data_IF_181409602601
#
_entry.id   IF_181409602601
#
_cell.length_a   1.000
_cell.length_b   1.000
_cell.length_c   1.000
_cell.angle_alpha   90.00
_cell.angle_beta   90.00
_cell.angle_gamma   90.00
#
_symmetry.space_group_name_H-M   'P 1'
#
loop_
_entity.id
_entity.type
_entity.pdbx_description
1 polymer ?
#
# COMPACT_ATOMS: atom_id res chain seq x y z
N UNK A 1 -8.06 3.44 -20.85
CA UNK A 1 -9.38 3.77 -19.52
C UNK A 1 -10.16 4.45 -19.71
N UNK A 2 -11.28 4.05 -19.28
CA UNK A 2 -12.89 4.89 -20.47
C UNK A 2 -13.28 5.57 -19.27
N UNK A 3 -13.04 7.17 -19.45
CA UNK A 3 -12.99 8.60 -18.92
C UNK A 3 -14.20 8.12 -17.86
N UNK A 4 -15.53 7.81 -18.10
CA UNK A 4 -16.27 7.22 -17.18
C UNK A 4 -16.68 6.26 -16.06
N UNK A 5 -15.74 5.37 -15.45
CA UNK A 5 -15.06 4.03 -15.13
C UNK A 5 -14.01 4.95 -14.09
N UNK A 6 -13.15 5.79 -14.48
CA UNK A 6 -12.10 6.59 -13.44
C UNK A 6 -12.94 7.61 -12.62
N UNK A 7 -14.11 8.03 -13.32
CA UNK A 7 -14.66 8.85 -12.25
C UNK A 7 -15.40 8.29 -11.68
N UNK A 8 -16.38 7.16 -11.62
CA UNK A 8 -17.16 6.66 -10.85
C UNK A 8 -16.36 5.94 -9.80
N UNK A 9 -15.21 5.38 -10.05
CA UNK A 9 -14.35 5.08 -8.83
C UNK A 9 -13.71 6.15 -7.67
N UNK A 10 -13.31 6.97 -8.53
CA UNK A 10 -12.79 8.85 -7.69
C UNK A 10 -14.04 8.32 -6.87
N UNK A 11 -15.22 8.73 -7.47
CA UNK A 11 -16.29 8.86 -5.95
C UNK A 11 -16.59 8.27 -5.21
N UNK A 12 -16.71 7.30 -5.65
CA UNK A 12 -16.59 5.63 -4.62
C UNK A 12 -15.38 5.82 -3.45
N UNK A 13 -14.54 6.04 -4.10
CA UNK A 13 -13.40 6.06 -3.30
C UNK A 13 -13.37 7.33 -2.04
N UNK A 14 -13.71 8.49 -2.49
CA UNK A 14 -13.86 9.82 -1.80
C UNK A 14 -15.34 9.38 -0.84
N UNK A 15 -16.64 8.76 -1.58
CA UNK A 15 -17.46 8.30 -0.89
C UNK A 15 -17.39 7.61 0.61
N UNK A 16 -16.50 6.48 0.58
CA UNK A 16 -15.86 5.39 1.29
C UNK A 16 -15.60 6.09 2.18
N UNK A 17 -14.14 7.06 1.73
CA UNK A 17 -13.37 7.92 2.65
C UNK A 17 -14.01 8.74 3.55
N UNK A 18 -15.07 9.34 3.06
CA UNK A 18 -15.82 10.28 3.93
C UNK A 18 -16.48 9.85 4.87
N UNK A 19 -17.17 8.32 4.70
CA UNK A 19 -18.50 7.43 5.16
C UNK A 19 -17.13 6.61 6.17
N UNK A 20 -16.09 6.28 5.99
CA UNK A 20 -15.40 5.81 7.18
C UNK A 20 -14.59 6.63 8.23
N UNK A 21 -14.35 8.35 7.78
CA UNK A 21 -14.22 9.03 8.65
C UNK A 21 -15.23 9.30 9.96
N UNK A 22 -16.60 9.25 8.91
CA UNK A 22 -17.68 9.48 10.07
C UNK A 22 -17.76 8.58 10.58
N UNK A 23 -17.79 7.46 10.14
CA UNK A 23 -17.26 6.16 11.04
C UNK A 23 -16.24 6.41 12.30
N UNK A 24 -15.49 6.52 12.38
CA UNK A 24 -14.33 6.86 13.25
C UNK A 24 -14.58 8.42 14.14
N UNK A 25 -15.41 9.08 14.19
CA UNK A 25 -16.26 9.67 15.11
C UNK A 25 -17.00 9.30 15.96
N UNK A 26 -17.98 8.37 15.50
CA UNK A 26 -18.79 7.87 15.82
C UNK A 26 -18.58 6.59 16.94
N UNK A 27 -17.75 5.86 16.27
CA UNK A 27 -17.36 4.33 17.42
C UNK A 27 -15.93 4.79 18.18
N UNK A 28 -15.51 3.85 18.66
CA UNK A 28 -14.15 3.72 18.89
C UNK A 28 -13.36 2.72 18.43
N UNK A 29 -11.77 2.43 19.07
CA UNK A 29 -11.12 2.03 18.16
C UNK A 29 -11.26 0.30 18.45
N UNK A 30 -11.99 -0.43 19.00
CA UNK A 30 -12.41 -1.76 19.00
C UNK A 30 -12.91 -2.05 17.38
N UNK A 31 -14.41 -0.99 17.34
CA UNK A 31 -15.00 -1.19 15.74
C UNK A 31 -14.13 -0.87 15.05
N UNK A 32 -13.02 0.12 14.81
CA UNK A 32 -12.42 0.43 13.68
C UNK A 32 -11.06 -0.14 13.54
N UNK A 33 -10.73 -1.10 14.40
CA UNK A 33 -10.00 -1.99 14.01
C UNK A 33 -10.56 -3.26 13.47
N UNK A 34 -11.62 -3.56 13.72
CA UNK A 34 -12.32 -4.98 13.63
C UNK A 34 -12.64 -4.68 11.86
N UNK A 35 -13.15 -2.89 11.73
CA UNK A 35 -13.59 -3.27 10.29
C UNK A 35 -12.30 -2.89 9.60
N UNK A 36 -11.03 -2.77 10.05
CA UNK A 36 -9.85 -2.58 9.26
C UNK A 36 -9.23 -3.36 9.13
N UNK A 37 -9.09 -4.82 10.04
CA UNK A 37 -9.08 -5.96 9.88
C UNK A 37 -9.76 -6.99 8.67
N UNK A 38 -11.24 -6.80 8.57
CA UNK A 38 -11.91 -6.99 7.90
C UNK A 38 -11.46 -7.04 6.43
N UNK A 39 -11.23 -5.14 6.17
CA UNK A 39 -11.03 -4.44 4.71
C UNK A 39 -9.31 -5.26 4.40
N UNK A 40 -8.54 -5.46 5.53
CA UNK A 40 -6.89 -5.44 4.97
C UNK A 40 -7.19 -7.09 4.82
N UNK A 41 -7.89 -7.78 5.66
CA UNK A 41 -8.26 -9.46 5.24
C UNK A 41 -8.74 -9.46 3.99
N UNK A 42 -9.84 -8.98 3.25
CA UNK A 42 -10.19 -9.62 2.07
C UNK A 42 -9.57 -8.54 1.24
N UNK A 43 -9.65 -7.42 1.20
CA UNK A 43 -9.13 -7.15 -0.40
C UNK A 43 -8.03 -6.83 0.11
N UNK A 44 -7.21 -5.95 0.80
CA UNK A 44 -5.61 -6.09 1.38
C UNK A 44 -4.66 -7.55 1.25
N UNK A 45 -5.20 -8.60 1.35
CA UNK A 45 -4.57 -9.77 1.06
C UNK A 45 -4.80 -10.08 -0.70
N UNK A 46 -6.12 -10.14 -0.89
CA UNK A 46 -6.71 -10.14 -2.59
C UNK A 46 -5.65 -9.31 -3.45
N UNK A 47 -5.43 -7.94 -3.37
CA UNK A 47 -4.79 -7.54 -4.70
C UNK A 47 -3.44 -8.24 -4.37
N UNK A 48 -2.72 -8.86 -3.89
CA UNK A 48 -1.36 -9.22 -3.62
C UNK A 48 -1.36 -10.93 -4.39
N UNK A 49 -2.66 -11.56 -4.18
CA UNK A 49 -2.97 -12.67 -4.66
C UNK A 49 -2.80 -12.93 -5.74
N UNK A 50 -2.56 -12.49 -7.12
CA UNK A 50 -2.79 -13.15 -8.43
C UNK A 50 -0.97 -12.42 -8.54
N UNK A 51 -0.58 -12.14 -8.25
CA UNK A 51 1.47 -11.97 -8.23
C UNK A 51 1.90 -12.70 -9.22
N UNK A 52 2.09 -14.04 -9.16
CA UNK A 52 1.99 -15.44 -9.77
C UNK A 52 1.44 -15.06 -11.47
N UNK A 53 0.20 -15.23 -11.61
CA UNK A 53 -0.62 -14.90 -12.59
C UNK A 53 0.19 -14.22 -13.84
N UNK A 54 -0.06 -12.73 -12.89
CA UNK A 54 0.32 -11.49 -13.72
C UNK A 54 2.06 -11.58 -14.31
N UNK A 55 2.53 -12.06 -13.79
CA UNK A 55 4.32 -12.81 -14.14
C UNK A 55 3.80 -13.80 -15.63
N UNK A 56 3.18 -15.11 -15.73
CA UNK A 56 2.69 -15.87 -16.05
C UNK A 56 2.29 -15.51 -17.92
N UNK A 57 1.27 -14.52 -17.12
CA UNK A 57 0.86 -13.78 -19.14
C UNK A 57 1.96 -12.61 -19.86
N UNK A 58 2.55 -12.19 -18.82
CA UNK A 58 3.89 -11.19 -19.17
C UNK A 58 4.93 -12.21 -19.81
N UNK A 59 4.77 -13.09 -19.21
CA UNK A 59 6.51 -14.29 -20.16
C UNK A 59 5.88 -15.00 -21.37
N UNK A 60 4.74 -15.43 -21.91
CA UNK A 60 3.81 -16.10 -22.53
C UNK A 60 4.74 -17.84 -22.81
N UNK A 61 5.23 -18.21 -21.70
CA UNK A 61 6.16 -19.06 -22.00
C UNK A 61 5.90 -20.08 -20.40
N UNK A 62 5.60 -21.64 -20.36
CA UNK A 62 5.03 -22.87 -19.00
C UNK A 62 6.25 -22.37 -18.46
N UNK A 63 7.61 -22.59 -19.23
CA UNK A 63 9.02 -22.76 -17.83
C UNK A 63 9.37 -21.62 -17.26
N UNK A 64 8.50 -20.68 -17.35
CA UNK A 64 8.98 -19.37 -16.33
C UNK A 64 8.41 -19.29 -15.15
N UNK A 65 7.02 -20.23 -14.95
CA UNK A 65 6.27 -20.27 -13.34
C UNK A 65 7.28 -20.61 -12.54
N UNK A 66 7.39 -21.89 -12.89
CA UNK A 66 8.71 -22.23 -11.42
C UNK A 66 9.80 -21.15 -11.46
N UNK A 67 10.43 -20.86 -12.45
CA UNK A 67 11.41 -19.67 -12.26
C UNK A 67 10.83 -18.67 -11.72
N UNK A 68 9.64 -17.88 -11.91
CA UNK A 68 9.02 -16.75 -11.15
C UNK A 68 8.99 -17.06 -9.86
N UNK A 69 8.21 -18.07 -9.67
CA UNK A 69 8.09 -18.71 -8.05
C UNK A 69 9.43 -18.41 -7.01
N UNK A 70 9.91 -19.31 -7.50
CA UNK A 70 11.82 -19.35 -7.25
C UNK A 70 11.92 -17.89 -6.86
N UNK A 71 11.87 -17.20 -7.64
CA UNK A 71 11.99 -15.63 -7.93
C UNK A 71 11.11 -14.99 -6.33
N UNK A 72 10.32 -15.13 -6.43
CA UNK A 72 9.16 -14.78 -5.56
C UNK A 72 9.23 -15.33 -4.42
N UNK A 73 9.78 -16.53 -4.18
CA UNK A 73 10.12 -16.94 -2.30
C UNK A 73 11.49 -16.54 -2.17
N UNK A 74 12.55 -16.53 -3.10
CA UNK A 74 13.57 -15.94 -2.29
C UNK A 74 13.69 -14.54 -1.82
N UNK A 75 12.81 -13.74 -2.82
CA UNK A 75 12.75 -12.45 -2.04
C UNK A 75 12.33 -12.56 -0.55
N UNK A 76 10.84 -13.50 -0.61
CA UNK A 76 10.70 -13.24 1.02
C UNK A 76 11.47 -13.70 1.71
N UNK A 77 12.64 -14.99 1.06
CA UNK A 77 13.30 -15.54 2.32
C UNK A 77 14.48 -14.16 2.84
N UNK A 78 14.81 -13.81 1.14
CA UNK A 78 16.04 -12.59 1.68
C UNK A 78 15.18 -11.49 2.81
N UNK A 79 13.76 -10.59 2.76
CA UNK A 79 13.14 -10.52 3.79
C UNK A 79 13.08 -10.65 5.07
N UNK A 80 12.99 -12.19 5.42
CA UNK A 80 13.01 -12.66 6.62
C UNK A 80 14.49 -12.46 7.27
N UNK A 81 15.59 -12.99 6.45
CA UNK A 81 17.23 -13.11 6.74
C UNK A 81 17.14 -11.65 6.97
N UNK A 82 17.06 -10.49 6.60
CA UNK A 82 17.13 -9.26 6.93
C UNK A 82 16.74 -8.80 8.25
N UNK A 83 15.55 -9.11 8.49
CA UNK A 83 14.75 -9.47 9.90
C UNK A 83 15.54 -10.19 10.98
N UNK A 84 15.64 -11.04 11.12
CA UNK A 84 16.87 -11.72 11.75
C UNK A 84 18.21 -11.32 12.06
N UNK A 85 18.52 -10.32 11.37
CA UNK A 85 19.65 -9.81 11.52
C UNK A 85 19.27 -8.28 11.88
N UNK A 86 18.38 -7.53 11.84
CA UNK A 86 18.17 -6.11 12.10
C UNK A 86 16.83 -6.23 11.83
N UNK A 87 15.66 -6.35 12.84
CA UNK A 87 14.18 -5.90 12.45
C UNK A 87 13.77 -4.78 11.98
N UNK A 88 14.05 -4.06 13.33
CA UNK A 88 14.50 -2.25 12.44
C UNK A 88 14.80 -2.27 11.51
N UNK A 89 15.76 -2.68 10.70
CA UNK A 89 16.29 -2.12 9.18
C UNK A 89 15.26 -3.08 8.32
N UNK A 90 14.45 -4.40 8.75
CA UNK A 90 13.80 -4.76 7.96
C UNK A 90 12.75 -3.87 7.05
N UNK A 91 12.07 -3.26 8.63
CA UNK A 91 10.97 -2.46 8.83
C UNK A 91 11.31 -1.18 8.23
N UNK A 92 12.53 -0.43 8.20
CA UNK A 92 12.84 1.26 7.80
C UNK A 92 12.71 0.38 5.93
N UNK A 93 13.14 -0.53 5.41
CA UNK A 93 13.21 -1.06 4.13
C UNK A 93 11.73 -0.78 3.34
N UNK A 94 10.75 -1.83 4.44
CA UNK A 94 9.69 -1.73 3.97
C UNK A 94 9.14 -0.75 3.83
N UNK A 95 9.23 0.24 4.88
CA UNK A 95 8.51 1.51 4.64
C UNK A 95 8.77 2.09 3.45
N UNK A 96 10.27 2.28 3.05
CA UNK A 96 10.66 2.85 1.75
C UNK A 96 10.62 2.23 0.66
N UNK A 97 10.19 0.71 0.73
CA UNK A 97 10.06 0.42 -0.59
C UNK A 97 8.26 0.69 -0.70
N UNK A 98 7.28 0.13 0.68
CA UNK A 98 5.77 0.90 0.40
C UNK A 98 5.62 2.28 0.10
N UNK A 99 6.40 3.05 0.45
CA UNK A 99 6.48 4.46 0.03
C UNK A 99 6.36 4.78 -1.57
N UNK A 100 7.47 4.42 -1.93
CA UNK A 100 8.08 4.40 -3.50
C UNK A 100 6.84 3.64 -4.10
N UNK A 101 5.97 2.19 -3.51
CA UNK A 101 5.17 1.42 -4.68
C UNK A 101 4.21 2.39 -4.25
N UNK A 102 3.72 2.89 -3.59
CA UNK A 102 2.47 3.62 -3.14
C UNK A 102 2.88 5.14 -4.57
N UNK A 103 3.45 5.78 -4.14
CA UNK A 103 3.49 7.11 -4.87
C UNK A 103 3.25 6.90 -6.13
N UNK A 104 4.21 5.59 -6.88
CA UNK A 104 4.52 5.68 -8.17
C UNK A 104 2.65 4.72 -8.77
N UNK A 105 2.08 4.00 -7.93
CA UNK A 105 0.75 3.81 -8.00
C UNK A 105 -0.24 4.44 -8.45
N UNK A 106 -0.26 5.99 -7.47
CA UNK A 106 -1.20 7.09 -7.24
C UNK A 106 -0.76 7.64 -8.67
N UNK A 107 0.55 7.96 -8.82
CA UNK A 107 1.26 8.84 -9.62
C UNK A 107 1.04 9.04 -10.81
N UNK A 108 2.09 7.47 -10.95
CA UNK A 108 2.96 7.37 -12.53
C UNK A 108 1.67 7.69 -13.97
N UNK A 109 0.57 8.00 -13.50
CA UNK A 109 -0.44 7.85 -14.80
C UNK A 109 -0.53 9.37 -14.87
N UNK A 110 -0.23 10.39 -14.27
CA UNK A 110 -0.45 11.53 -14.09
C UNK A 110 0.89 12.36 -14.41
N UNK A 111 1.85 11.80 -13.65
CA UNK A 111 3.38 12.70 -13.49
C UNK A 111 4.24 11.71 -14.55
N UNK A 112 5.03 12.13 -15.72
CA UNK A 112 6.35 11.33 -16.42
C UNK A 112 7.43 12.20 -16.81
N UNK A 113 8.34 12.57 -16.07
CA UNK A 113 9.60 13.33 -16.63
C UNK A 113 10.90 13.14 -16.78
N UNK A 114 11.28 11.97 -16.37
CA UNK A 114 12.24 11.22 -16.20
C UNK A 114 12.33 10.25 -14.92
N UNK A 115 13.39 8.99 -15.38
CA UNK A 115 13.49 7.72 -13.84
C UNK A 115 13.49 8.71 -12.48
N UNK A 116 14.84 9.29 -12.57
CA UNK A 116 14.93 9.89 -11.39
C UNK A 116 14.19 11.02 -10.41
N UNK A 117 13.54 12.04 -11.59
CA UNK A 117 12.78 12.80 -10.62
C UNK A 117 11.40 11.52 -10.51
N UNK A 118 10.89 11.08 -11.13
CA UNK A 118 9.66 10.13 -10.88
C UNK A 118 9.84 9.63 -9.38
N UNK A 119 11.10 8.78 -9.45
CA UNK A 119 11.09 7.95 -8.23
C UNK A 119 11.18 8.32 -6.80
N UNK A 120 12.21 9.65 -7.11
CA UNK A 120 12.17 10.36 -5.51
C UNK A 120 10.17 11.40 -5.71
N UNK A 121 9.99 11.73 -6.96
CA UNK A 121 8.74 12.45 -6.29
C UNK A 121 7.80 11.21 -5.88
N UNK A 122 7.44 10.23 -6.59
CA UNK A 122 6.58 8.78 -5.74
C UNK A 122 7.08 8.38 -4.62
N UNK A 123 8.16 8.08 -4.26
CA UNK A 123 8.79 8.22 -3.15
C UNK A 123 8.59 9.18 -1.95
N UNK A 124 8.34 10.21 -2.15
CA UNK A 124 8.21 11.81 -1.73
C UNK A 124 6.95 11.72 -1.11
N UNK A 125 5.91 11.18 -2.00
CA UNK A 125 4.68 10.67 -2.12
C UNK A 125 3.98 10.12 -0.76
N UNK A 126 5.10 8.87 -1.10
CA UNK A 126 4.61 7.89 -0.17
C UNK A 126 5.21 7.67 1.18
N UNK A 127 6.61 8.67 1.24
CA UNK A 127 7.17 9.01 2.07
C UNK A 127 5.75 9.80 3.54
N UNK A 128 5.11 10.63 2.97
CA UNK A 128 4.60 11.57 3.22
C UNK A 128 3.35 10.64 4.08
N UNK A 129 2.96 10.06 3.11
CA UNK A 129 1.54 9.51 3.56
C UNK A 129 1.92 8.56 4.88
N UNK A 130 3.27 7.71 4.89
CA UNK A 130 3.79 7.03 6.29
C UNK A 130 4.20 8.24 7.23
N UNK A 131 4.46 8.95 7.15
CA UNK A 131 5.07 9.69 8.38
C UNK A 131 3.94 10.59 8.89
N UNK A 132 2.96 10.72 7.95
CA UNK A 132 1.58 11.63 8.26
C UNK A 132 1.05 10.71 9.41
N UNK A 133 0.76 9.17 8.57
CA UNK A 133 -0.39 8.00 9.79
C UNK A 133 0.46 7.99 10.98
N UNK A 134 1.80 8.11 10.67
CA UNK A 134 2.94 7.52 12.03
C UNK A 134 3.08 8.76 13.66
N UNK A 135 2.59 10.13 12.34
CA UNK A 135 2.55 11.40 13.41
C UNK A 135 1.53 11.76 13.96
N UNK A 136 0.33 10.83 13.23
CA UNK A 136 -1.06 11.24 14.33
C UNK A 136 -0.99 10.10 14.70
N UNK A 137 -0.46 8.91 14.80
CA UNK A 137 -0.80 7.76 15.67
C UNK A 137 0.93 7.02 16.45
N UNK A 138 1.23 8.42 16.68
CA UNK A 138 2.88 8.08 17.36
C UNK A 138 2.71 6.91 18.75
N UNK A 139 1.61 7.35 19.39
CA UNK A 139 1.88 5.97 20.67
C UNK A 139 1.95 4.55 20.25
N UNK A 140 1.12 4.54 19.46
CA UNK A 140 0.48 3.03 18.41
C UNK A 140 1.69 2.53 17.84
N UNK A 141 2.15 3.33 16.69
CA UNK A 141 3.17 3.10 16.21
C UNK A 141 4.94 2.75 17.20
N UNK A 142 5.00 3.79 18.37
CA UNK A 142 5.62 3.41 19.21
C UNK A 142 5.64 1.44 19.66
N UNK A 143 4.07 1.05 20.60
CA UNK A 143 3.78 -0.39 20.71
C UNK A 143 4.15 -1.39 20.03
N UNK A 144 3.52 -1.22 18.38
CA UNK A 144 3.70 -1.68 17.09
C UNK A 144 5.73 -2.26 17.17
N UNK A 145 6.73 -1.08 17.10
CA UNK A 145 7.57 -0.74 16.75
C UNK A 145 8.53 -1.48 17.88
N UNK A 146 8.29 -1.09 19.57
CA UNK A 146 8.60 -2.16 20.27
C UNK A 146 8.37 -3.71 20.16
N UNK A 147 7.31 -3.83 19.86
CA UNK A 147 6.91 -5.25 19.59
C UNK A 147 7.84 -5.68 18.75
N UNK A 148 8.26 -5.53 17.60
CA UNK A 148 8.41 -5.80 16.35
C UNK A 148 10.28 -6.01 16.36
N UNK A 149 10.51 -4.62 17.02
CA UNK A 149 12.01 -4.50 16.97
C UNK A 149 12.42 -4.30 17.81
N UNK A 150 12.09 -4.30 19.43
CA UNK A 150 12.88 -4.01 20.56
C UNK A 150 13.22 -2.48 20.31
N UNK A 151 13.05 -1.51 19.38
CA UNK A 151 13.04 0.25 18.84
C UNK A 151 12.20 0.81 18.37
N UNK A 152 12.16 2.32 18.73
CA UNK A 152 11.30 3.02 18.07
C UNK A 152 11.79 4.04 17.07
N UNK A 153 11.10 5.09 16.23
CA UNK A 153 11.56 5.72 16.20
C UNK A 153 10.72 7.05 16.67
N UNK A 154 12.25 8.28 16.93
CA UNK A 154 11.88 9.17 17.46
C UNK A 154 10.91 9.70 17.05
N UNK A 155 9.57 10.93 17.33
CA UNK A 155 9.05 11.72 16.76
C UNK A 155 9.79 13.02 16.19
N UNK A 156 11.12 13.18 16.54
CA UNK A 156 11.29 13.89 15.82
C UNK A 156 11.76 13.41 14.34
N UNK A 157 12.32 12.25 13.90
CA UNK A 157 12.66 11.59 12.72
C UNK A 157 11.37 11.12 11.84
N UNK A 158 9.91 10.77 12.68
CA UNK A 158 8.68 11.21 12.05
C UNK A 158 8.34 12.32 11.35
N UNK A 159 8.76 13.81 12.47
CA UNK A 159 8.40 14.64 12.16
C UNK A 159 9.44 15.48 11.07
N UNK A 160 10.56 15.61 11.40
CA UNK A 160 11.58 15.51 9.81
C UNK A 160 11.21 14.52 8.57
N UNK A 161 10.93 13.29 8.63
CA UNK A 161 10.56 13.21 7.64
C UNK A 161 8.93 13.35 6.98
N UNK A 162 8.26 13.80 7.32
CA UNK A 162 6.80 14.58 6.90
C UNK A 162 6.99 15.78 6.72
N UNK A 163 7.97 16.97 7.29
CA UNK A 163 8.41 18.13 6.62
C UNK A 163 9.40 18.12 5.43
N UNK A 164 10.47 16.88 5.38
CA UNK A 164 10.99 16.59 3.99
C UNK A 164 10.06 16.12 2.69
N UNK A 165 9.53 15.10 3.30
CA UNK A 165 8.45 15.23 1.98
C UNK A 165 7.79 16.04 1.35
N UNK A 166 7.01 16.74 2.55
CA UNK A 166 6.28 17.69 2.00
C UNK A 166 6.91 18.46 1.52
N UNK A 167 7.98 18.87 1.40
CA UNK A 167 8.95 20.09 1.07
C UNK A 167 9.11 19.55 -0.54
N UNK A 168 9.77 18.29 -0.45
CA UNK A 168 9.86 17.68 -2.06
C UNK A 168 8.64 17.43 -2.57
N UNK A 169 7.55 17.48 -2.31
CA UNK A 169 6.12 17.26 -2.92
C UNK A 169 6.07 18.33 -3.39
N UNK A 170 6.12 19.80 -2.67
CA UNK A 170 6.10 21.35 -2.93
C UNK A 170 6.64 21.16 -4.24
N UNK A 171 8.21 20.98 -3.93
CA UNK A 171 9.19 21.85 -4.70
C UNK A 171 9.20 21.19 -5.97
N UNK A 172 8.39 19.90 -6.21
CA UNK A 172 8.41 18.77 -7.47
C UNK A 172 7.17 19.54 -7.84
N UNK A 173 5.99 19.72 -7.11
CA UNK A 173 4.98 20.35 -7.81
C UNK A 173 5.14 21.36 -8.57
N UNK A 174 5.99 22.53 -7.66
CA UNK A 174 6.10 23.78 -8.46
C UNK A 174 7.47 23.89 -9.79
N UNK A 175 8.10 23.00 -9.97
CA UNK A 175 8.58 22.45 -10.88
C UNK A 175 7.75 22.02 -12.33
N UNK A 176 6.90 21.04 -12.14
CA UNK A 176 6.18 20.44 -13.32
C UNK A 176 4.80 21.42 -13.92
N UNK A 177 4.92 22.68 -12.04
CA UNK A 177 3.89 23.84 -12.38
C UNK A 177 4.70 24.63 -13.83
N UNK A 178 5.80 25.62 -13.10
CA UNK A 178 6.14 26.43 -13.66
C UNK A 178 7.11 25.85 -15.15
N UNK A 179 7.21 24.42 -15.39
CA UNK A 179 7.79 23.91 -16.52
C UNK A 179 6.34 23.46 -17.30
N UNK A 180 5.31 24.17 -17.53
CA UNK A 180 4.28 23.98 -18.08
C UNK A 180 3.87 21.73 -18.34
N UNK A 181 4.87 21.25 -17.75
CA UNK A 181 4.43 19.51 -18.00
C UNK A 181 2.83 19.08 -16.97
N UNK A 182 2.50 19.95 -16.11
CA UNK A 182 1.26 19.46 -15.63
C UNK A 182 0.57 20.96 -15.75
N UNK A 183 -1.07 20.55 -15.36
CA UNK A 183 -2.12 21.30 -14.76
C UNK A 183 -2.28 21.78 -13.69
N UNK A 184 -1.68 23.22 -12.83
CA UNK A 184 -2.31 23.26 -11.23
C UNK A 184 -3.34 23.08 -11.04
N UNK A 185 -4.26 22.42 -11.62
CA UNK A 185 -5.70 21.61 -11.12
C UNK A 185 -5.39 20.02 -10.72
N UNK A 186 -4.04 19.79 -11.21
CA UNK A 186 -3.88 18.32 -10.64
C UNK A 186 -3.45 18.35 -9.18
N UNK A 187 -3.19 19.64 -9.04
CA UNK A 187 -2.06 19.57 -7.42
C UNK A 187 -3.33 20.41 -6.41
N UNK A 188 -4.02 21.00 -6.93
CA UNK A 188 -4.87 21.34 -6.05
C UNK A 188 -5.97 20.43 -6.10
N UNK A 189 -5.87 19.71 -6.52
CA UNK A 189 -6.94 18.54 -6.16
C UNK A 189 -5.95 17.36 -5.51
N UNK A 190 -4.59 16.87 -5.89
CA UNK A 190 -4.10 15.98 -4.98
C UNK A 190 -3.74 16.87 -3.04
N UNK A 191 -3.52 18.16 -3.15
CA UNK A 191 -3.59 18.84 -1.77
C UNK A 191 -5.44 18.82 -0.88
N UNK A 192 -6.28 18.33 -1.70
CA UNK A 192 -7.31 18.17 -1.18
C UNK A 192 -7.81 17.06 -0.84
N UNK A 193 -6.98 16.06 -1.44
CA UNK A 193 -6.53 14.43 -1.12
C UNK A 193 -6.02 14.23 -0.05
N UNK A 194 -4.65 14.86 0.36
CA UNK A 194 -3.68 15.43 1.34
C UNK A 194 -4.83 15.46 2.43
N UNK A 195 -5.78 16.74 2.65
CA UNK A 195 -6.20 16.67 3.70
C UNK A 195 -7.41 16.08 3.83
N UNK A 196 -8.08 15.65 3.01
CA UNK A 196 -8.80 14.41 3.52
C UNK A 196 -8.26 13.65 4.33
N UNK A 197 -7.04 12.92 3.75
CA UNK A 197 -6.54 11.51 4.67
C UNK A 197 -6.05 12.18 5.90
N UNK A 198 -5.82 13.41 5.99
CA UNK A 198 -5.04 14.08 7.28
C UNK A 198 -5.79 13.84 7.99
N UNK A 199 -7.27 14.41 7.66
CA UNK A 199 -8.54 14.29 8.59
C UNK A 199 -8.55 12.87 9.06
N UNK A 200 -8.67 11.67 8.30
CA UNK A 200 -9.03 10.53 8.65
C UNK A 200 -8.48 9.89 9.35
N UNK A 201 -6.58 10.22 9.22
CA UNK A 201 -5.44 9.80 10.24
C UNK A 201 -5.72 10.44 11.65
N UNK A 202 -5.89 11.70 11.44
CA UNK A 202 -6.54 12.64 12.73
C UNK A 202 -7.26 11.61 14.06
N UNK A 203 -8.35 11.25 13.18
CA UNK A 203 -9.57 10.48 13.69
C UNK A 203 -10.05 9.72 13.49
N UNK A 204 -9.00 8.39 13.14
CA UNK A 204 -9.23 7.04 13.18
C UNK A 204 -8.02 6.35 13.94
N UNK A 205 -8.03 4.99 14.55
CA UNK A 205 -7.07 4.55 14.87
C UNK A 205 -6.00 4.58 14.04
N UNK A 206 -5.00 3.95 14.49
CA UNK A 206 -3.79 3.78 13.11
C UNK A 206 -4.36 2.77 12.28
N UNK A 207 -5.03 1.72 12.94
CA UNK A 207 -5.07 0.38 11.92
C UNK A 207 -6.14 0.74 10.71
N UNK A 208 -7.47 1.64 11.40
CA UNK A 208 -8.45 2.00 10.43
C UNK A 208 -7.70 3.19 9.49
N UNK A 209 -7.07 3.81 9.99
CA UNK A 209 -6.38 4.72 9.09
C UNK A 209 -5.44 4.31 7.83
N UNK A 210 -4.71 3.36 8.37
CA UNK A 210 -4.27 3.08 6.95
C UNK A 210 -5.12 2.07 6.31
N UNK A 211 -5.77 1.41 7.14
CA UNK A 211 -6.52 0.61 5.89
C UNK A 211 -7.84 1.43 5.06
N UNK A 212 -7.91 2.17 5.72
CA UNK A 212 -8.61 3.18 4.64
C UNK A 212 -7.63 3.99 3.40
N UNK A 213 -6.42 4.15 3.46
CA UNK A 213 -5.39 4.52 2.68
C UNK A 213 -5.14 3.32 2.03
N UNK A 214 -4.94 2.47 2.25
CA UNK A 214 -4.35 0.96 1.83
C UNK A 214 -5.29 0.28 0.86
N UNK A 215 -6.53 0.65 1.03
CA UNK A 215 -7.84 0.09 0.49
C UNK A 215 -7.76 0.49 -0.94
N UNK A 216 -8.80 2.15 -0.16
CA UNK A 216 -9.32 2.64 -1.45
C UNK A 216 -8.31 3.69 -1.71
N UNK A 217 -7.37 3.49 -1.55
CA UNK A 217 -6.35 4.52 -2.26
C UNK A 217 -5.33 3.87 -3.04
N UNK A 218 -5.11 2.54 -2.68
CA UNK A 218 -3.80 1.78 -3.34
C UNK A 218 -4.40 0.40 -3.33
N UNK A 219 -5.08 -0.39 -2.60
CA UNK A 219 -5.31 -1.74 -3.51
C UNK A 219 -6.45 -1.46 -4.66
N UNK A 220 -7.39 -1.12 -4.15
CA UNK A 220 -8.30 -1.04 -5.46
C UNK A 220 -8.06 -0.56 -6.71
N UNK A 221 -7.12 0.56 -7.08
CA UNK A 221 -6.63 1.08 -8.51
C UNK A 221 -5.95 0.15 -8.40
N UNK A 222 -4.81 -0.46 -8.13
CA UNK A 222 -3.64 -2.01 -8.29
C UNK A 222 -4.96 -2.75 -8.88
N UNK A 223 -5.87 -3.48 -7.97
CA UNK A 223 -6.25 -4.71 -8.23
C UNK A 223 -7.32 -4.34 -9.84
N UNK A 224 -7.79 -2.57 -10.48
CA UNK A 224 -8.07 -2.47 -11.54
C UNK A 224 -7.02 -2.33 -12.58
N UNK A 225 -5.89 -1.74 -12.21
CA UNK A 225 -4.92 -1.96 -13.29
C UNK A 225 -4.44 -3.49 -13.96
N UNK A 226 -4.47 -4.37 -12.46
CA UNK A 226 -3.95 -5.72 -12.96
C UNK A 226 -5.49 -5.90 -13.31
N UNK A 227 -6.43 -6.19 -13.56
CA UNK A 227 -7.41 -6.54 -14.12
C UNK A 227 -7.54 -6.10 -15.75
N UNK A 228 -7.66 -4.78 -15.92
CA UNK A 228 -6.79 -4.11 -17.42
C UNK A 228 -5.75 -5.20 -17.73
N UNK A 229 -4.96 -5.30 -17.27
CA UNK A 229 -3.40 -6.09 -17.84
C UNK A 229 -3.85 -7.35 -18.38
N UNK A 230 -4.61 -8.44 -16.91
CA UNK A 230 -4.94 -9.47 -17.39
C UNK A 230 -6.11 -10.16 -18.27
N UNK A 231 -6.67 -9.20 -18.62
CA UNK A 231 -7.71 -9.34 -19.51
C UNK A 231 -8.43 -8.38 -20.23
N UNK A 232 -7.29 -7.17 -20.10
CA UNK A 232 -7.48 -6.26 -21.62
C UNK A 232 -8.98 -5.49 -21.41
N UNK A 233 -9.56 -5.59 -20.45
CA UNK A 233 -10.87 -4.69 -19.86
C UNK A 233 -11.08 -4.59 -18.63
N UNK A 234 -12.05 -3.63 -17.84
CA UNK A 234 -12.18 -4.11 -17.04
C UNK A 234 -14.37 -4.02 -16.88
N UNK A 235 -14.93 -4.98 -16.76
CA UNK A 235 -16.15 -5.12 -16.44
C UNK A 235 -16.39 -6.71 -15.15
N UNK A 236 -17.76 -6.73 -15.25
CA UNK A 236 -18.44 -7.91 -13.98
C UNK A 236 -17.76 -8.69 -13.92
N UNK A 237 -17.61 -9.28 -16.03
CA UNK A 237 -17.08 -10.76 -15.96
C UNK A 237 -15.27 -10.84 -15.67
N UNK A 238 -14.59 -9.78 -16.06
CA UNK A 238 -13.47 -9.87 -16.00
C UNK A 238 -13.28 -9.46 -14.14
N UNK A 239 -13.89 -8.94 -13.40
CA UNK A 239 -13.42 -8.51 -12.01
C UNK A 239 -13.82 -10.27 -11.29
N UNK A 240 -14.65 -11.13 -11.75
CA UNK A 240 -15.19 -11.83 -11.30
C UNK A 240 -13.85 -12.83 -11.22
N UNK A 241 -13.85 -13.41 -12.53
CA UNK A 241 -12.86 -13.97 -13.04
C UNK A 241 -11.19 -13.67 -12.10
N UNK A 242 -10.79 -12.52 -11.93
CA UNK A 242 -9.65 -11.80 -11.02
C UNK A 242 -10.03 -11.95 -10.13
N UNK A 243 -11.05 -12.24 -9.45
CA UNK A 243 -11.43 -12.59 -7.73
C UNK A 243 -11.63 -14.52 -7.69
N UNK A 244 -12.27 -15.13 -8.76
CA UNK A 244 -11.62 -16.21 -8.34
C UNK A 244 -10.72 -16.77 -8.73
N UNK A 245 -9.67 -16.30 -9.54
CA UNK A 245 -8.30 -16.39 -9.53
C UNK A 245 -7.49 -16.28 -8.24
N UNK A 246 -7.57 -15.32 -7.61
CA UNK A 246 -7.20 -15.10 -6.35
C UNK A 246 -7.92 -15.86 -5.41
N UNK A 247 -8.77 -16.33 -5.02
CA UNK A 247 -9.27 -17.08 -4.21
C UNK A 247 -8.01 -18.26 -4.04
N UNK A 248 -7.43 -18.67 -4.45
CA UNK A 248 -6.79 -19.88 -3.82
C UNK A 248 -5.70 -19.16 -3.38
N UNK A 249 -4.71 -18.43 -3.83
CA UNK A 249 -3.59 -17.31 -2.79
C UNK A 249 -3.88 -17.38 -1.90
N UNK A 250 -4.98 -16.15 -2.39
CA UNK A 250 -6.11 -15.77 -0.54
C UNK A 250 -6.24 -17.10 0.28
N UNK A 251 -6.82 -17.56 -0.20
CA UNK A 251 -6.99 -19.20 0.99
C UNK A 251 -5.28 -19.59 1.83
N UNK A 252 -4.44 -19.92 1.38
CA UNK A 252 -3.16 -20.55 1.24
C UNK A 252 -2.73 -19.13 2.10
N UNK A 253 -2.91 -17.61 1.78
CA UNK A 253 -2.52 -16.52 2.68
C UNK A 253 -3.09 -16.60 3.88
N UNK A 254 -4.73 -16.71 4.17
CA UNK A 254 -5.23 -16.84 5.37
C UNK A 254 -4.55 -17.81 6.03
N UNK A 255 -4.47 -19.42 5.36
CA UNK A 255 -3.86 -20.69 6.60
C UNK A 255 -2.69 -20.39 7.15
N UNK A 256 -2.23 -19.47 5.83
CA UNK A 256 -0.38 -19.37 6.60
C UNK A 256 -0.21 -18.32 7.83
N UNK A 257 -1.45 -17.06 7.66
CA UNK A 257 -1.60 -16.37 8.86
C UNK A 257 -1.87 -17.23 10.11
N UNK A 258 -2.93 -17.80 10.21
CA UNK A 258 -3.77 -18.63 11.00
C UNK A 258 -2.61 -19.35 12.00
N UNK A 259 -1.65 -20.09 11.06
CA UNK A 259 -0.78 -21.07 11.36
C UNK A 259 0.35 -20.18 12.43
N UNK A 260 0.77 -19.08 11.36
CA UNK A 260 1.73 -18.06 12.32
C UNK A 260 1.21 -17.11 13.66
N UNK A 261 -0.08 -16.97 13.64
CA UNK A 261 -0.51 -16.55 14.92
C UNK A 261 -0.44 -17.70 16.02
N UNK A 262 -0.47 -19.17 15.80
CA UNK A 262 -0.36 -20.16 16.31
C UNK A 262 1.16 -20.18 16.92
N UNK A 263 1.83 -20.17 15.95
CA UNK A 263 3.09 -20.77 16.13
C UNK A 263 4.12 -19.74 16.66
N UNK A 264 3.86 -17.94 17.07
CA UNK A 264 4.65 -17.10 17.31
C UNK A 264 3.71 -16.38 18.57
N UNK A 265 3.37 -17.28 19.63
CA UNK A 265 2.67 -17.08 20.90
C UNK A 265 2.98 -15.65 21.64
N UNK A 266 4.43 -15.12 21.39
CA UNK A 266 5.17 -14.13 21.79
C UNK A 266 4.95 -12.61 21.41
N UNK A 267 3.64 -12.69 20.04
CA UNK A 267 3.15 -11.73 19.53
C UNK A 267 1.62 -11.52 19.74
N UNK A 268 1.72 -10.36 20.84
CA UNK A 268 -0.02 -10.10 21.97
C UNK A 268 -0.54 -9.23 20.92
N UNK A 269 0.05 -8.28 19.94
CA UNK A 269 -1.00 -7.75 19.37
C UNK A 269 -1.27 -8.13 17.50
N UNK A 270 -2.76 -8.46 17.40
CA UNK A 270 -2.81 -8.86 15.90
C UNK A 270 -2.57 -7.76 15.08
N UNK A 271 -2.39 -6.89 15.42
CA UNK A 271 -1.84 -5.73 14.60
C UNK A 271 -0.32 -5.97 13.61
N UNK A 272 0.19 -6.77 14.99
CA UNK A 272 1.95 -7.29 14.43
C UNK A 272 1.77 -8.17 13.48
N UNK A 273 0.89 -9.21 13.49
CA UNK A 273 0.55 -10.25 12.70
C UNK A 273 0.43 -9.67 11.85
N UNK A 274 -0.67 -8.76 11.45
CA UNK A 274 -1.20 -8.38 10.32
C UNK A 274 0.16 -7.52 9.74
N UNK A 275 0.98 -6.86 10.32
CA UNK A 275 2.10 -6.45 9.64
C UNK A 275 3.46 -6.81 9.28
N UNK A 276 3.26 -8.01 9.81
CA UNK A 276 4.74 -9.21 9.45
C UNK A 276 3.65 -9.67 8.16
N UNK A 277 2.99 -10.23 7.92
CA UNK A 277 2.57 -10.38 6.55
C UNK A 277 2.53 -9.25 5.28
N UNK A 278 2.25 -8.03 5.39
CA UNK A 278 2.10 -7.00 4.65
C UNK A 278 3.69 -7.35 4.13
N UNK A 279 4.56 -6.93 5.08
CA UNK A 279 6.06 -7.22 5.21
C UNK A 279 6.48 -8.35 3.96
N UNK A 280 5.92 -9.16 4.95
CA UNK A 280 6.47 -10.72 3.90
C UNK A 280 5.76 -10.30 2.46
N UNK A 281 4.66 -9.95 2.10
CA UNK A 281 4.50 -9.91 1.06
C UNK A 281 4.55 -8.73 0.14
N UNK A 282 4.74 -7.24 0.65
CA UNK A 282 5.36 -6.36 -0.23
C UNK A 282 6.28 -6.14 -0.98
N UNK A 283 7.19 -6.95 -0.86
CA UNK A 283 8.50 -6.50 -1.30
C UNK A 283 8.64 -7.64 -2.94
N UNK A 284 8.16 -8.93 -2.83
CA UNK A 284 8.01 -9.40 -3.78
C UNK A 284 6.69 -8.94 -4.87
N UNK A 285 5.66 -8.54 -4.14
CA UNK A 285 4.44 -7.63 -4.93
C UNK A 285 4.89 -6.98 -5.85
N UNK A 286 5.91 -5.45 -5.28
CA UNK A 286 6.19 -4.47 -5.71
C UNK A 286 6.93 -5.02 -6.77
N UNK A 287 8.15 -6.15 -6.90
CA UNK A 287 8.84 -6.38 -7.71
C UNK A 287 7.76 -7.20 -8.88
N UNK A 288 6.56 -7.56 -8.96
CA UNK A 288 6.10 -8.12 -9.82
C UNK A 288 5.19 -6.71 -10.65
N UNK A 289 4.89 -5.87 -9.79
CA UNK A 289 4.09 -4.51 -10.55
C UNK A 289 5.13 -4.19 -11.33
N UNK A 290 6.39 -3.83 -10.91
CA UNK A 290 7.20 -3.09 -11.48
C UNK A 290 7.88 -4.04 -12.99
N UNK A 291 7.60 -5.30 -12.98
CA UNK A 291 7.18 -6.43 -13.95
C UNK A 291 6.57 -5.66 -14.70
N UNK A 292 4.86 -5.80 -14.44
CA UNK A 292 3.74 -5.57 -15.41
C UNK A 292 3.82 -4.52 -15.62
N UNK A 293 4.69 -3.06 -15.33
CA UNK A 293 4.27 -1.94 -15.92
C UNK A 293 5.45 -1.77 -16.82
N UNK A 294 6.81 -2.35 -16.62
CA UNK A 294 7.71 -2.62 -17.77
C UNK A 294 7.83 -4.13 -18.32
#
# INVERSE_FOLDING_TARGET
>A
MNTLFNRNYQNLMLFLTFFLLWVSIQFGEVVEDFLAYVMVISLGILHGANDLLILSIKEKKDKTFIKNLIIYVSIIILCLIIYMFSPFVAILLFVLLSSYHFGEEHLSKKINVNVLFNSLYFLAYGMFIFSLIFYQSITDVDVIMRELTGLTFTEFQIEITLLMSAVFLFIGSLYLILTKRNKSKIFIEELFYLMLLFLVFKSSSLILGFAIYFIFWHSIPSIIHQIEFISGNLNKKTIFFYIKKALIYWVISIIGLLILYQLVPQVELFATVVFVILFAVTAPHTWVMYKMKN
#
